data_IF_162428323157
#
_entry.id   IF_162428323157
#
_cell.length_a   1.000
_cell.length_b   1.000
_cell.length_c   1.000
_cell.angle_alpha   90.00
_cell.angle_beta   90.00
_cell.angle_gamma   90.00
#
_symmetry.space_group_name_H-M   'P 1'
#
loop_
_entity.id
_entity.type
_entity.pdbx_description
1 polymer ?
#
# COMPACT_ATOMS: atom_id res chain seq x y z
N UNK A 1 30.64 -13.61 10.83
CA UNK A 1 30.40 -12.37 11.28
C UNK A 1 31.09 -11.60 11.05
N UNK A 2 30.92 -10.24 9.84
CA UNK A 2 31.95 -9.80 9.54
C UNK A 2 31.51 -8.50 10.33
N UNK A 3 32.23 -7.99 11.15
CA UNK A 3 32.23 -6.40 12.04
C UNK A 3 32.82 -5.40 10.86
N UNK A 4 32.11 -4.49 10.93
CA UNK A 4 33.15 -3.54 9.62
C UNK A 4 32.84 -2.19 10.62
N UNK A 5 33.94 -1.62 11.09
CA UNK A 5 34.40 -0.14 11.59
C UNK A 5 34.81 0.70 10.76
N UNK A 6 34.07 1.91 11.01
CA UNK A 6 34.12 3.17 10.17
C UNK A 6 33.53 3.76 9.12
N UNK A 7 32.50 4.09 8.42
CA UNK A 7 32.04 5.41 8.08
C UNK A 7 32.64 5.68 6.55
N UNK A 8 32.62 4.92 6.00
CA UNK A 8 32.89 5.45 4.02
C UNK A 8 32.01 5.03 3.20
N UNK A 9 30.79 5.55 3.39
CA UNK A 9 29.60 5.51 2.29
C UNK A 9 30.24 4.87 0.71
N UNK A 10 31.11 5.06 0.34
CA UNK A 10 32.35 4.26 -0.58
C UNK A 10 32.05 2.37 -0.55
N UNK A 11 32.58 2.58 0.39
CA UNK A 11 32.98 0.94 1.37
C UNK A 11 31.59 0.58 1.45
N UNK A 12 30.92 0.78 2.07
CA UNK A 12 29.10 0.30 1.97
C UNK A 12 29.05 0.05 0.59
N UNK A 13 28.77 1.34 -0.47
CA UNK A 13 28.33 0.84 -1.48
C UNK A 13 28.95 -0.25 -2.69
N UNK A 14 30.35 -0.12 -1.83
CA UNK A 14 30.98 -1.38 -2.73
C UNK A 14 30.77 -2.85 -2.34
N UNK A 15 30.63 -2.89 -0.93
CA UNK A 15 30.07 -4.03 0.15
C UNK A 15 28.41 -4.52 -1.05
N UNK A 16 27.92 -3.26 -0.93
CA UNK A 16 26.40 -3.62 -1.69
C UNK A 16 26.73 -4.30 -3.28
N UNK A 17 27.85 -3.60 -3.79
CA UNK A 17 27.71 -4.12 -5.23
C UNK A 17 28.28 -5.76 -5.30
N UNK A 18 29.22 -5.95 -4.40
CA UNK A 18 29.88 -7.35 -4.31
C UNK A 18 28.75 -8.01 -3.73
N UNK A 19 27.70 -8.03 -2.66
CA UNK A 19 26.75 -9.12 -2.93
C UNK A 19 25.73 -9.01 -3.60
N UNK A 20 25.74 -7.84 -4.33
CA UNK A 20 24.66 -8.14 -6.25
C UNK A 20 24.90 -9.14 -7.00
N UNK A 21 26.32 -9.14 -6.87
CA UNK A 21 27.17 -9.90 -8.08
C UNK A 21 27.17 -11.83 -7.76
N UNK A 22 27.18 -12.01 -6.20
CA UNK A 22 27.13 -13.32 -5.73
C UNK A 22 26.35 -13.95 -5.34
N UNK A 23 24.54 -13.55 -4.79
CA UNK A 23 23.53 -14.25 -4.30
C UNK A 23 22.06 -13.68 -4.38
N UNK A 24 22.02 -12.31 -4.40
CA UNK A 24 20.22 -12.10 -4.82
C UNK A 24 20.57 -10.10 -5.41
N UNK A 25 19.54 -9.64 -6.21
CA UNK A 25 19.54 -8.73 -6.90
C UNK A 25 18.58 -8.08 -5.70
N UNK A 26 19.26 -7.01 -5.16
CA UNK A 26 18.86 -5.95 -4.48
C UNK A 26 17.34 -5.52 -5.04
N UNK A 27 16.45 -5.25 -3.80
CA UNK A 27 15.00 -4.98 -4.28
C UNK A 27 15.30 -3.36 -4.46
N UNK A 28 14.18 -3.08 -4.80
CA UNK A 28 13.83 -0.87 -5.09
C UNK A 28 14.22 -1.05 -3.25
N UNK A 29 12.94 -1.39 -2.47
CA UNK A 29 13.19 -1.31 -1.19
C UNK A 29 14.70 -1.19 -0.60
N UNK A 30 15.10 -2.05 -0.95
CA UNK A 30 16.80 -2.72 -0.57
C UNK A 30 17.98 -1.28 -0.32
N UNK A 31 17.45 -1.03 -2.24
CA UNK A 31 18.44 0.03 -2.91
C UNK A 31 18.40 1.53 -1.41
N UNK A 32 17.54 1.88 -1.35
CA UNK A 32 16.19 3.16 -0.81
C UNK A 32 16.89 2.80 1.21
N UNK A 33 16.73 1.64 1.60
CA UNK A 33 16.93 1.56 2.99
C UNK A 33 18.46 1.62 3.04
N UNK A 34 19.60 1.52 2.38
CA UNK A 34 20.97 1.17 1.77
C UNK A 34 21.14 2.71 2.16
N UNK A 35 20.77 3.20 1.40
CA UNK A 35 20.69 5.02 0.88
C UNK A 35 20.85 5.42 2.40
N UNK A 36 20.02 5.25 2.90
CA UNK A 36 19.27 6.16 4.42
C UNK A 36 19.88 5.60 5.72
N UNK A 37 20.41 4.08 5.60
CA UNK A 37 21.11 3.52 6.94
C UNK A 37 22.40 4.20 6.74
N UNK A 38 23.10 4.98 5.74
CA UNK A 38 24.47 5.47 5.42
C UNK A 38 24.76 6.87 6.14
N UNK A 39 23.26 7.08 6.50
CA UNK A 39 23.43 8.60 7.51
C UNK A 39 22.66 8.04 8.55
N UNK A 40 22.44 7.18 9.16
CA UNK A 40 21.60 7.08 10.43
C UNK A 40 20.71 6.34 10.52
N UNK A 41 20.09 6.50 9.28
CA UNK A 41 18.51 5.89 9.49
C UNK A 41 18.14 4.58 9.11
N UNK A 42 17.66 3.52 9.99
CA UNK A 42 17.21 2.32 9.79
C UNK A 42 16.09 1.82 9.49
N UNK A 43 15.59 2.31 8.03
CA UNK A 43 14.30 2.44 7.73
C UNK A 43 13.45 0.90 7.79
N UNK A 44 14.21 -0.09 7.63
CA UNK A 44 13.47 -1.29 7.66
C UNK A 44 13.49 -1.28 9.03
N UNK A 45 13.77 -0.83 10.26
CA UNK A 45 13.82 -1.45 12.04
C UNK A 45 12.53 -0.17 12.22
N UNK A 46 12.60 0.73 11.68
CA UNK A 46 11.70 1.94 12.40
C UNK A 46 9.75 1.27 11.13
N UNK A 47 10.20 0.39 10.13
CA UNK A 47 8.97 0.19 9.63
C UNK A 47 8.61 -1.03 10.67
N UNK A 48 9.53 -2.06 11.13
CA UNK A 48 8.51 -2.93 12.04
C UNK A 48 8.28 -2.51 13.24
N UNK A 49 9.06 -1.57 13.82
CA UNK A 49 8.64 -1.28 15.20
C UNK A 49 8.18 -0.45 15.27
N UNK A 50 6.98 0.64 14.26
CA UNK A 50 6.70 1.76 14.53
C UNK A 50 4.99 1.88 13.08
N UNK A 51 5.29 0.70 12.64
CA UNK A 51 4.19 0.63 11.36
C UNK A 51 3.41 -1.33 11.54
N UNK A 52 4.40 -1.77 11.48
CA UNK A 52 4.33 -3.76 11.65
C UNK A 52 3.67 -3.96 12.83
N UNK A 53 4.31 -3.28 13.95
CA UNK A 53 4.25 -3.57 15.21
C UNK A 53 2.24 -3.98 15.52
N UNK A 54 1.87 -2.02 15.33
CA UNK A 54 0.72 -1.47 15.34
C UNK A 54 -0.21 -2.33 14.24
N UNK A 55 0.24 -2.69 13.03
CA UNK A 55 -0.80 -3.12 12.28
C UNK A 55 -1.04 -4.64 12.10
N UNK A 56 -0.54 -5.42 12.94
CA UNK A 56 -0.87 -6.40 13.63
C UNK A 56 -1.67 -6.65 14.54
N UNK A 57 -1.03 -5.77 15.52
CA UNK A 57 -2.09 -6.10 16.85
C UNK A 57 -3.54 -5.10 16.97
N UNK A 58 -3.42 -4.23 16.41
CA UNK A 58 -4.73 -3.04 16.28
C UNK A 58 -5.20 -3.47 15.36
N UNK A 59 -5.14 -4.16 13.99
CA UNK A 59 -5.70 -4.23 12.64
C UNK A 59 -5.82 -5.47 12.59
N UNK A 60 -5.05 -6.27 12.53
CA UNK A 60 -5.09 -7.68 12.34
C UNK A 60 -4.54 -7.92 10.93
N UNK A 61 -4.12 -6.30 10.19
CA UNK A 61 -3.68 -6.19 9.01
C UNK A 61 -2.37 -7.01 8.40
N UNK A 62 -1.66 -7.56 9.42
CA UNK A 62 -0.26 -7.82 9.17
C UNK A 62 0.76 -6.72 8.58
N UNK A 63 2.18 -7.50 8.08
CA UNK A 63 3.07 -6.50 7.75
C UNK A 63 2.99 -5.69 6.44
N UNK A 64 2.78 -4.36 6.53
CA UNK A 64 3.08 -3.47 5.29
C UNK A 64 4.40 -3.70 4.67
N UNK A 65 4.39 -3.65 3.16
CA UNK A 65 5.76 -3.61 3.00
C UNK A 65 6.35 -3.14 2.71
N UNK A 66 7.73 -3.14 2.77
CA UNK A 66 8.96 -1.90 2.74
C UNK A 66 8.50 -0.86 1.19
N UNK A 67 8.17 -1.85 0.24
CA UNK A 67 7.81 -0.61 -0.90
C UNK A 67 6.83 -0.04 -0.59
N UNK A 68 6.30 -0.30 0.16
CA UNK A 68 4.33 0.50 0.37
C UNK A 68 5.05 2.01 0.84
N UNK A 69 5.67 1.86 2.34
CA UNK A 69 6.09 2.61 2.95
C UNK A 69 7.18 3.57 2.00
N UNK A 70 8.12 3.29 1.11
CA UNK A 70 9.08 4.25 0.54
C UNK A 70 7.71 4.73 -0.35
N UNK A 71 6.87 4.06 -0.91
CA UNK A 71 6.38 4.92 -2.37
C UNK A 71 5.19 5.85 -1.39
N UNK A 72 4.81 5.62 0.40
CA UNK A 72 4.22 6.74 0.77
C UNK A 72 4.76 7.83 1.35
N UNK A 73 6.25 7.72 1.85
CA UNK A 73 7.19 8.76 1.85
C UNK A 73 7.49 9.26 1.08
N UNK A 74 7.97 9.00 -0.66
CA UNK A 74 7.75 9.51 -2.00
C UNK A 74 6.53 10.52 -1.95
N UNK A 75 5.23 10.17 -1.78
CA UNK A 75 3.99 11.11 -2.36
C UNK A 75 4.03 12.15 -1.44
N UNK A 76 4.23 11.63 0.00
CA UNK A 76 3.71 12.68 1.37
C UNK A 76 5.13 13.35 0.74
N UNK A 77 6.83 13.35 0.94
CA UNK A 77 6.96 14.04 0.71
C UNK A 77 7.54 15.19 -0.59
N UNK A 78 7.35 14.07 -1.38
CA UNK A 78 7.43 15.13 -2.97
C UNK A 78 6.35 14.81 -4.13
N UNK A 79 5.19 14.12 -3.77
CA UNK A 79 3.62 14.44 -4.06
C UNK A 79 4.14 13.62 -5.86
N UNK A 80 5.58 12.84 -5.74
CA UNK A 80 5.01 11.75 -6.53
C UNK A 80 6.19 10.50 -6.55
N UNK A 81 5.55 9.28 -7.20
CA UNK A 81 6.17 8.13 -6.48
C UNK A 81 7.15 7.27 -8.22
N UNK A 82 7.56 8.39 -8.42
CA UNK A 82 7.97 7.84 -9.74
C UNK A 82 9.75 7.19 -9.15
N UNK A 83 10.18 6.05 -10.07
CA UNK A 83 11.41 5.26 -9.49
C UNK A 83 12.91 6.58 -8.89
N UNK A 84 12.88 7.36 -10.00
CA UNK A 84 13.93 8.25 -10.00
C UNK A 84 13.41 9.04 -8.21
N UNK A 85 12.35 9.63 -8.37
CA UNK A 85 11.98 10.38 -6.80
C UNK A 85 11.91 9.43 -5.67
N UNK A 86 11.61 8.12 -5.64
CA UNK A 86 11.94 7.26 -4.43
C UNK A 86 13.34 7.10 -4.29
N UNK A 87 13.75 6.78 -5.31
CA UNK A 87 15.68 6.96 -4.80
C UNK A 87 16.34 8.32 -4.76
N UNK A 88 16.06 9.51 -4.85
CA UNK A 88 16.47 10.17 -4.39
C UNK A 88 15.75 10.89 -3.32
N UNK A 89 15.24 10.18 -2.07
CA UNK A 89 14.93 10.36 -1.24
C UNK A 89 15.67 10.69 -0.16
N UNK A 90 15.60 12.01 0.81
CA UNK A 90 16.91 12.13 1.05
C UNK A 90 16.76 11.86 2.60
N UNK A 91 17.41 11.50 3.62
CA UNK A 91 17.35 10.85 5.43
C UNK A 91 17.09 12.18 6.16
N UNK A 92 17.50 13.37 5.65
CA UNK A 92 17.05 14.33 6.95
C UNK A 92 15.33 14.51 6.55
N UNK A 93 15.11 14.43 5.20
CA UNK A 93 14.10 15.04 4.86
C UNK A 93 12.81 13.58 5.30
N UNK A 94 13.11 12.41 5.30
CA UNK A 94 12.72 11.21 5.44
C UNK A 94 12.69 11.08 7.00
N UNK A 95 13.75 11.65 8.01
CA UNK A 95 13.55 11.85 9.68
C UNK A 95 12.40 12.66 9.97
N UNK A 96 12.43 13.78 9.15
CA UNK A 96 11.76 14.98 9.47
C UNK A 96 10.27 14.69 9.26
N UNK A 97 9.92 13.79 8.13
CA UNK A 97 8.73 13.53 8.05
C UNK A 97 8.34 11.61 8.48
N UNK A 98 9.02 11.19 8.86
CA UNK A 98 8.81 9.94 9.47
C UNK A 98 7.43 9.85 10.11
N UNK A 99 7.50 10.24 11.26
CA UNK A 99 6.17 10.42 12.22
C UNK A 99 4.64 10.89 11.78
N UNK A 100 4.82 11.53 10.76
CA UNK A 100 3.96 12.20 9.89
C UNK A 100 3.52 11.16 9.10
N UNK A 101 4.31 10.71 8.12
CA UNK A 101 4.33 9.57 7.42
C UNK A 101 3.33 8.29 8.20
N UNK A 102 4.03 8.24 9.00
CA UNK A 102 3.38 6.61 9.50
C UNK A 102 2.42 6.80 10.24
N UNK A 103 1.47 7.83 10.54
CA UNK A 103 0.32 8.03 11.34
C UNK A 103 -0.35 8.24 10.07
N UNK A 104 0.17 8.50 8.73
CA UNK A 104 -1.42 8.72 7.44
C UNK A 104 -1.04 7.25 6.96
N UNK A 105 -0.13 6.22 6.92
CA UNK A 105 -0.12 4.78 7.01
C UNK A 105 -1.17 4.10 7.71
N UNK A 106 -1.11 4.77 9.10
CA UNK A 106 -2.03 3.72 9.87
C UNK A 106 -3.03 3.94 9.80
N UNK A 107 -3.62 5.79 9.83
CA UNK A 107 -5.09 6.15 9.43
C UNK A 107 -5.47 5.48 7.61
N UNK A 108 -4.44 5.51 6.72
CA UNK A 108 -4.97 4.99 6.02
C UNK A 108 -5.48 3.15 6.01
N UNK A 109 -4.68 2.32 6.96
CA UNK A 109 -4.56 0.95 7.10
C UNK A 109 -6.29 1.02 7.87
N UNK A 110 -6.64 1.49 8.26
CA UNK A 110 -7.89 1.53 9.73
C UNK A 110 -8.79 2.01 8.66
N UNK A 111 -8.72 2.88 7.75
CA UNK A 111 -10.25 2.93 6.60
C UNK A 111 -9.87 1.57 5.62
N UNK A 112 -8.61 0.86 5.34
CA UNK A 112 -9.04 -0.06 4.21
C UNK A 112 -10.06 -1.22 5.05
N UNK A 113 -9.56 -1.31 5.93
CA UNK A 113 -9.90 -2.40 7.04
C UNK A 113 -11.56 -1.84 7.53
N UNK A 114 -11.45 -1.38 8.35
CA UNK A 114 -13.30 -0.78 8.35
C UNK A 114 -14.09 -0.34 7.37
N UNK A 115 -13.70 0.08 6.68
CA UNK A 115 -14.43 0.86 5.07
C UNK A 115 -14.83 -0.21 4.33
N UNK A 116 -13.88 -0.72 3.86
CA UNK A 116 -12.99 -1.65 2.55
C UNK A 116 -13.35 -2.86 2.67
N UNK A 117 -13.29 -3.48 3.93
CA UNK A 117 -13.36 -5.41 3.97
C UNK A 117 -11.74 -5.52 4.05
N UNK A 118 -10.97 -4.72 4.10
CA UNK A 118 -9.29 -5.46 3.60
C UNK A 118 -8.77 -5.72 5.26
N UNK A 119 -9.50 -7.07 5.44
CA UNK A 119 -9.24 -7.85 6.73
C UNK A 119 -7.52 -7.81 7.00
N UNK A 120 -6.77 -8.22 5.93
CA UNK A 120 -5.57 -8.53 5.98
C UNK A 120 -4.80 -8.01 4.72
N UNK A 121 -3.71 -7.57 4.90
CA UNK A 121 -2.62 -6.81 3.66
C UNK A 121 -2.94 -7.69 2.19
N UNK A 122 -3.17 -9.11 2.43
CA UNK A 122 -3.12 -9.63 1.58
C UNK A 122 -4.50 -9.80 0.77
N UNK A 123 -5.59 -9.12 1.21
CA UNK A 123 -6.52 -8.84 0.72
C UNK A 123 -6.52 -7.14 -0.23
N UNK A 124 -6.14 -6.72 -0.03
CA UNK A 124 -5.19 -5.34 -0.41
C UNK A 124 -5.34 -6.08 -2.17
N UNK A 125 -6.25 -5.29 -3.33
CA UNK A 125 -6.03 -5.78 -4.42
C UNK A 125 -4.70 -5.23 -5.40
N UNK A 126 -3.76 -4.20 -4.73
CA UNK A 126 -2.51 -3.65 -4.94
C UNK A 126 -1.73 -3.16 -3.91
N UNK A 127 -1.02 -3.13 -3.81
CA UNK A 127 0.14 -2.32 -2.60
C UNK A 127 -0.15 -1.10 -2.88
N UNK A 128 -0.04 -0.78 -4.35
CA UNK A 128 -0.09 1.37 -4.78
C UNK A 128 -1.31 1.72 -3.82
N UNK A 129 -2.36 1.04 -3.48
CA UNK A 129 -3.55 1.83 -3.00
C UNK A 129 -3.09 2.52 -1.64
N UNK A 130 -2.66 1.65 -0.87
CA UNK A 130 -2.36 2.15 0.49
C UNK A 130 -1.37 3.57 0.76
N UNK A 131 -0.36 3.62 -0.14
CA UNK A 131 0.64 4.94 -0.20
C UNK A 131 -0.53 6.41 -0.45
N UNK A 132 -0.87 5.94 -1.54
CA UNK A 132 -1.84 6.95 -2.28
C UNK A 132 -3.17 7.63 -1.29
N UNK A 133 -3.85 6.39 -0.58
CA UNK A 133 -4.67 6.75 0.76
C UNK A 133 -3.86 7.28 1.59
N UNK A 134 -2.92 7.50 2.30
CA UNK A 134 -1.68 7.85 3.08
C UNK A 134 -1.61 9.43 2.86
N UNK A 135 -1.07 9.16 1.05
CA UNK A 135 -1.19 10.70 0.76
C UNK A 135 -2.79 11.85 0.80
N UNK A 136 -3.67 10.98 0.63
CA UNK A 136 -5.12 11.85 1.13
C UNK A 136 -4.77 12.05 2.61
N UNK A 137 -4.70 11.29 3.89
CA UNK A 137 -4.85 12.07 5.01
C UNK A 137 -3.27 12.85 5.27
N UNK A 138 -2.65 12.89 3.90
CA UNK A 138 -1.31 13.50 4.63
C UNK A 138 -2.04 15.24 4.01
N UNK A 139 -2.99 15.49 3.09
CA UNK A 139 -2.52 16.35 2.60
C UNK A 139 -4.25 17.07 3.27
N UNK A 140 -5.38 16.56 3.96
CA UNK A 140 -6.48 16.78 4.53
C UNK A 140 -6.11 17.28 5.86
N UNK A 141 -5.20 16.44 6.58
CA UNK A 141 -4.67 16.13 7.98
C UNK A 141 -6.31 15.71 9.24
N UNK A 142 -7.30 15.05 8.27
CA UNK A 142 -8.21 14.30 8.56
C UNK A 142 -7.82 13.43 9.15
N UNK A 143 -8.13 12.50 10.14
CA UNK A 143 -8.33 10.98 10.56
C UNK A 143 -9.40 10.41 9.96
N UNK A 144 -10.24 10.83 9.09
CA UNK A 144 -11.45 9.94 8.62
C UNK A 144 -11.93 10.39 7.47
N UNK A 145 -12.60 9.59 6.72
CA UNK A 145 -12.84 9.99 5.29
C UNK A 145 -14.28 10.40 5.19
N UNK A 146 -15.03 11.09 4.95
CA UNK A 146 -16.62 11.39 5.27
C UNK A 146 -17.02 11.76 3.86
N UNK A 147 -18.66 12.31 3.42
CA UNK A 147 -19.50 12.67 2.67
C UNK A 147 -19.09 12.30 1.36
N UNK A 148 -18.70 13.15 0.17
CA UNK A 148 -18.09 13.32 -0.71
C UNK A 148 -16.81 12.48 -1.17
N UNK A 149 -16.42 12.66 -0.32
CA UNK A 149 -14.52 12.03 -0.85
C UNK A 149 -14.52 9.89 -0.08
N UNK A 150 -15.29 9.94 0.66
CA UNK A 150 -15.94 8.49 0.90
C UNK A 150 -16.55 7.39 -0.33
N UNK A 151 -17.41 8.70 -1.26
CA UNK A 151 -18.00 8.06 -2.29
C UNK A 151 -17.10 8.03 -3.52
N UNK A 152 -16.32 9.27 -3.62
CA UNK A 152 -15.38 9.24 -4.69
C UNK A 152 -14.25 7.79 -4.28
N UNK A 153 -13.66 8.16 -3.21
CA UNK A 153 -12.67 6.68 -2.52
C UNK A 153 -12.89 5.80 -2.63
N UNK A 154 -14.28 5.15 -2.42
CA UNK A 154 -14.45 3.86 -2.26
C UNK A 154 -15.17 3.35 -3.70
N UNK A 155 -15.46 4.10 -4.39
CA UNK A 155 -15.79 4.10 -5.98
C UNK A 155 -14.15 3.81 -6.54
N UNK A 156 -13.41 4.58 -6.25
CA UNK A 156 -11.82 4.84 -7.16
C UNK A 156 -11.67 2.89 -6.50
N UNK A 157 -11.10 2.58 -5.21
CA UNK A 157 -11.14 1.48 -4.45
C UNK A 157 -11.24 0.22 -5.29
N UNK A 158 -13.01 0.32 -5.48
CA UNK A 158 -13.50 -0.98 -6.43
C UNK A 158 -12.88 -1.02 -7.84
N UNK A 159 -13.26 0.43 -8.32
CA UNK A 159 -12.74 0.01 -9.78
C UNK A 159 -11.02 -0.61 -10.18
N UNK A 160 -10.39 0.54 -9.36
CA UNK A 160 -9.01 -0.29 -9.68
C UNK A 160 -9.17 -1.81 -9.33
N UNK A 161 -9.48 -2.25 -8.24
CA UNK A 161 -9.55 -4.21 -8.33
C UNK A 161 -10.10 -4.75 -9.32
N UNK A 162 -11.15 -3.83 -9.89
CA UNK A 162 -12.09 -4.94 -10.95
C UNK A 162 -11.33 -4.82 -12.35
N UNK A 163 -10.73 -3.05 -12.77
CA UNK A 163 -10.34 -3.20 -13.62
C UNK A 163 -8.73 -3.75 -14.71
N UNK A 164 -8.08 -3.92 -12.99
CA UNK A 164 -6.47 -4.49 -13.52
C UNK A 164 -5.77 -3.28 -13.90
N UNK A 165 -6.40 -1.92 -12.99
CA UNK A 165 -5.67 -0.52 -12.99
C UNK A 165 -4.13 -0.24 -12.70
N UNK A 166 -3.46 -1.00 -11.78
CA UNK A 166 -2.47 -0.77 -11.21
C UNK A 166 -1.27 -1.97 -11.72
N UNK A 167 -1.77 -2.96 -12.64
CA UNK A 167 -0.80 -4.14 -13.25
C UNK A 167 -0.01 -3.70 -13.78
N UNK A 168 0.01 -2.51 -14.86
CA UNK A 168 1.32 -1.69 -15.53
C UNK A 168 1.47 -0.57 -15.25
N UNK A 169 2.71 -0.04 -14.93
CA UNK A 169 2.87 1.36 -14.52
C UNK A 169 2.50 2.22 -13.22
N UNK A 170 2.41 1.09 -12.36
CA UNK A 170 2.06 1.57 -10.74
C UNK A 170 2.46 2.93 -10.62
N UNK A 171 3.58 3.16 -10.31
CA UNK A 171 4.24 4.44 -9.72
C UNK A 171 3.71 5.83 -10.58
N UNK A 172 3.67 5.20 -11.67
CA UNK A 172 3.41 6.30 -12.83
C UNK A 172 1.55 6.64 -12.01
N UNK A 173 0.47 6.04 -12.18
CA UNK A 173 -1.15 6.56 -11.68
C UNK A 173 -0.70 6.35 -10.82
N UNK A 174 0.18 6.02 -9.63
CA UNK A 174 0.34 6.95 -8.24
C UNK A 174 0.20 7.65 -8.12
N UNK A 175 1.12 8.60 -9.50
CA UNK A 175 1.27 9.83 -9.37
C UNK A 175 -0.18 11.01 -9.86
N UNK A 176 -0.63 10.33 -10.66
CA UNK A 176 -1.94 10.38 -10.95
C UNK A 176 -2.55 10.25 -10.05
N UNK A 177 -3.02 9.85 -9.41
CA UNK A 177 -3.68 9.16 -8.77
C UNK A 177 -4.09 10.23 -7.30
N UNK A 178 -2.70 10.73 -7.10
CA UNK A 178 -2.43 11.99 -5.91
C UNK A 178 -3.00 13.08 -6.71
N UNK A 179 -1.95 13.40 -7.46
CA UNK A 179 -2.89 14.68 -8.09
C UNK A 179 -4.38 14.52 -8.06
N UNK A 180 -4.94 13.76 -8.54
CA UNK A 180 -6.80 13.85 -8.27
C UNK A 180 -7.01 13.64 -7.68
N UNK A 181 -6.15 13.07 -6.09
CA UNK A 181 -6.69 13.34 -4.71
C UNK A 181 -7.03 14.92 -4.49
N UNK A 182 -5.70 15.71 -4.74
CA UNK A 182 -5.47 17.20 -4.61
C UNK A 182 -7.03 17.77 -5.26
N UNK A 183 -6.96 17.67 -6.84
CA UNK A 183 -8.14 18.10 -7.48
C UNK A 183 -9.77 17.62 -6.79
N UNK A 184 -10.36 16.30 -6.24
CA UNK A 184 -10.90 15.74 -5.59
C UNK A 184 -11.26 16.89 -3.94
N UNK A 185 -9.70 17.17 -3.31
CA UNK A 185 -9.49 18.07 -2.07
C UNK A 185 -10.51 19.55 -2.58
N UNK A 186 -9.42 20.31 -3.58
CA UNK A 186 -9.92 21.19 -3.69
C UNK A 186 -11.15 21.82 -4.54
N UNK A 187 -11.59 20.86 -4.97
CA UNK A 187 -12.77 21.50 -6.38
C UNK A 187 -13.87 20.35 -5.83
N UNK A 188 -14.00 18.99 -5.37
CA UNK A 188 -14.84 17.98 -4.90
C UNK A 188 -14.64 16.91 -6.19
N UNK A 189 -14.14 17.24 -7.09
CA UNK A 189 -13.90 16.42 -8.54
C UNK A 189 -14.27 14.66 -8.26
N UNK A 190 -14.76 14.37 -9.30
CA UNK A 190 -14.81 12.53 -8.84
C UNK A 190 -13.78 11.99 -9.67
N UNK A 191 -12.77 12.66 -10.67
CA UNK A 191 -11.97 12.20 -12.05
C UNK A 191 -11.56 11.19 -11.44
N UNK A 192 -11.14 10.85 -9.97
CA UNK A 192 -10.23 9.92 -9.70
C UNK A 192 -10.58 8.66 -9.65
N UNK A 193 -11.93 8.07 -9.36
CA UNK A 193 -12.48 7.25 -10.11
C UNK A 193 -12.79 7.19 -11.66
N UNK A 194 -13.45 8.10 -11.99
CA UNK A 194 -13.97 8.35 -13.27
C UNK A 194 -12.89 7.80 -14.37
N UNK A 195 -11.73 8.36 -14.21
CA UNK A 195 -10.89 7.84 -15.07
C UNK A 195 -10.35 6.68 -15.09
N UNK A 196 -11.03 5.57 -13.90
CA UNK A 196 -10.12 4.55 -14.23
C UNK A 196 -11.89 3.25 -14.52
N UNK A 197 -10.89 3.12 -15.76
CA UNK A 197 -11.88 2.55 -16.88
C UNK A 197 -12.15 1.00 -16.21
N UNK A 198 -14.17 0.57 -16.08
CA UNK A 198 -13.94 -0.42 -15.90
C UNK A 198 -15.09 -1.46 -17.66
N UNK A 199 -14.71 -1.22 -18.12
CA UNK A 199 -15.54 -1.96 -19.32
C UNK A 199 -15.79 -3.29 -18.95
N UNK A 200 -16.89 -3.46 -18.19
CA UNK A 200 -17.41 -4.81 -17.79
C UNK A 200 -18.70 -4.52 -17.00
N UNK A 201 -19.62 -5.22 -18.15
CA UNK A 201 -20.82 -5.43 -18.26
C UNK A 201 -20.96 -6.13 -16.56
N UNK A 202 -22.50 -5.81 -15.78
CA UNK A 202 -22.82 -6.59 -14.91
C UNK A 202 -22.60 -8.38 -15.30
N UNK A 203 -23.25 -9.26 -16.44
CA UNK A 203 -23.00 -10.31 -16.41
C UNK A 203 -21.43 -10.60 -17.01
N UNK A 204 -20.44 -9.84 -17.56
CA UNK A 204 -19.24 -10.00 -17.24
C UNK A 204 -18.27 -10.27 -15.74
N UNK A 205 -18.72 -9.26 -14.90
CA UNK A 205 -18.68 -9.03 -13.05
C UNK A 205 -19.17 -10.54 -12.66
N UNK A 206 -20.61 -10.93 -13.24
CA UNK A 206 -21.18 -12.22 -12.46
C UNK A 206 -19.88 -13.70 -13.03
N UNK A 207 -20.11 -13.55 -14.24
CA UNK A 207 -18.97 -14.28 -14.61
C UNK A 207 -17.82 -14.68 -14.29
N UNK A 208 -17.04 -13.35 -14.62
CA UNK A 208 -15.54 -13.47 -13.84
C UNK A 208 -15.74 -13.98 -12.14
N UNK A 209 -16.76 -13.65 -11.26
CA UNK A 209 -16.81 -13.89 -10.00
C UNK A 209 -16.86 -15.50 -10.20
N UNK A 210 -17.76 -15.98 -10.38
CA UNK A 210 -18.32 -17.76 -10.44
C UNK A 210 -16.92 -18.34 -10.74
N UNK A 211 -15.83 -17.65 -12.11
CA UNK A 211 -14.84 -18.40 -12.26
C UNK A 211 -13.41 -18.29 -11.58
N UNK A 212 -13.80 -16.95 -10.92
CA UNK A 212 -12.21 -17.07 -10.28
C UNK A 212 -12.18 -17.69 -9.46
N UNK A 213 -11.08 -18.43 -9.80
CA UNK A 213 -9.79 -19.48 -8.96
C UNK A 213 -9.24 -18.76 -7.42
N UNK A 214 -9.98 -18.68 -6.09
CA UNK A 214 -9.53 -18.14 -4.91
C UNK A 214 -8.58 -18.53 -4.59
N UNK A 215 -7.94 -19.82 -5.04
CA UNK A 215 -6.59 -20.01 -4.75
C UNK A 215 -5.54 -19.45 -4.99
N UNK A 216 -5.75 -18.92 -5.89
CA UNK A 216 -4.71 -17.91 -6.90
C UNK A 216 -4.98 -16.22 -6.12
N UNK A 217 -4.06 -15.62 -5.85
CA UNK A 217 -3.55 -14.17 -5.74
C UNK A 217 -4.23 -13.65 -6.36
N UNK A 218 -4.89 -13.05 -7.25
CA UNK A 218 -5.36 -11.96 -7.64
C UNK A 218 -6.19 -10.70 -7.06
N UNK A 219 -6.13 -9.51 -7.59
CA UNK A 219 -6.85 -8.49 -7.19
C UNK A 219 -8.43 -8.42 -7.27
N UNK A 220 -8.56 -9.45 -8.13
CA UNK A 220 -10.44 -9.29 -8.06
C UNK A 220 -11.32 -10.61 -7.42
N UNK A 221 -9.95 -11.84 -6.97
CA UNK A 221 -9.86 -12.67 -5.38
C UNK A 221 -9.70 -11.72 -3.92
N UNK A 222 -8.92 -10.97 -4.04
CA UNK A 222 -8.90 -10.27 -3.08
C UNK A 222 -10.20 -9.06 -3.05
N UNK A 223 -10.57 -8.62 -4.29
CA UNK A 223 -11.91 -7.48 -4.04
C UNK A 223 -13.09 -8.64 -3.55
N UNK A 224 -13.41 -9.80 -3.72
CA UNK A 224 -14.11 -11.05 -4.09
C UNK A 224 -14.18 -11.10 -1.93
N UNK A 225 -12.97 -11.22 -1.46
CA UNK A 225 -12.80 -11.61 0.07
C UNK A 225 -13.32 -9.95 1.27
N UNK A 226 -12.85 -9.32 0.47
CA UNK A 226 -13.23 -7.77 0.74
C UNK A 226 -14.59 -7.17 1.15
N UNK A 227 -15.65 -8.15 -0.46
CA UNK A 227 -16.78 -7.63 -0.08
C UNK A 227 -17.52 -9.32 0.72
N UNK A 228 -16.49 -10.44 0.60
CA UNK A 228 -17.22 -11.35 1.87
C UNK A 228 -17.45 -10.81 2.84
N UNK A 229 -15.83 -10.17 3.75
CA UNK A 229 -15.82 -9.62 4.52
C UNK A 229 -16.62 -8.42 5.28
N UNK A 230 -17.07 -7.38 4.28
CA UNK A 230 -18.14 -6.35 4.35
C UNK A 230 -19.65 -7.10 4.62
N UNK A 231 -19.83 -8.52 4.71
CA UNK A 231 -21.20 -9.51 4.25
C UNK A 231 -21.36 -10.33 5.48
N UNK A 232 -19.77 -10.22 6.38
CA UNK A 232 -20.01 -10.87 7.76
C UNK A 232 -20.12 -12.80 7.40
N UNK A 233 -19.55 -13.33 6.62
CA UNK A 233 -19.61 -14.72 5.98
C UNK A 233 -19.81 -15.50 7.32
N UNK A 234 -21.00 -16.76 7.17
CA UNK A 234 -20.69 -17.59 7.60
C UNK A 234 -20.61 -19.27 7.00
N UNK A 235 -19.95 -19.66 8.17
CA UNK A 235 -19.97 -21.16 7.79
C UNK A 235 -21.22 -21.80 7.37
N UNK A 236 -21.37 -22.46 6.10
CA UNK A 236 -22.24 -23.42 5.98
C UNK A 236 -23.14 -24.46 6.77
N UNK A 237 -22.30 -25.21 7.65
CA UNK A 237 -22.75 -26.13 8.34
C UNK A 237 -23.00 -26.37 9.60
N UNK A 238 -22.51 -24.46 10.37
CA UNK A 238 -22.37 -24.67 11.62
C UNK A 238 -23.25 -23.26 12.03
N UNK A 239 -23.53 -22.52 10.95
CA UNK A 239 -23.66 -20.93 10.79
C UNK A 239 -22.83 -19.45 11.51
N UNK A 240 -21.69 -20.46 12.12
CA UNK A 240 -20.44 -19.46 13.08
C UNK A 240 -20.02 -18.67 11.93
N UNK A 241 -19.60 -17.48 12.25
CA UNK A 241 -18.48 -16.72 11.60
C UNK A 241 -16.95 -17.16 11.39
N UNK A 242 -17.18 -16.83 10.21
CA UNK A 242 -16.00 -17.56 9.28
C UNK A 242 -14.84 -15.87 9.70
N UNK A 243 -13.91 -16.32 10.31
CA UNK A 243 -12.77 -15.92 10.70
C UNK A 243 -11.69 -15.65 9.01
N UNK A 244 -11.73 -14.55 8.44
CA UNK A 244 -10.69 -14.29 7.64
C UNK A 244 -9.80 -13.28 7.94
N UNK A 245 -8.88 -13.48 9.24
CA UNK A 245 -7.64 -12.92 8.90
C UNK A 245 -6.62 -14.44 9.29
N UNK A 246 -7.03 -15.49 8.90
CA UNK A 246 -6.42 -16.73 9.33
C UNK A 246 -5.27 -17.23 8.25
N UNK A 247 -4.74 -17.50 8.46
CA UNK A 247 -3.41 -18.17 7.20
C UNK A 247 -4.04 -18.77 6.10
N UNK A 248 -4.84 -19.20 6.35
CA UNK A 248 -5.55 -19.85 4.97
C UNK A 248 -6.06 -19.41 3.53
N UNK A 249 -6.05 -17.62 3.84
CA UNK A 249 -6.78 -16.64 3.30
C UNK A 249 -5.29 -15.76 2.41
N UNK A 250 -4.24 -15.97 3.68
CA UNK A 250 -2.98 -15.51 3.04
C UNK A 250 -2.27 -16.52 1.73
N UNK A 251 -1.74 -15.76 1.40
CA UNK A 251 -0.77 -16.47 0.16
C UNK A 251 0.94 -16.78 0.84
#
# INVERSE_FOLDING_TARGET
MVIVEHDDFDSVKNIFKRINERGRKLSRFDKINANLWGVGFNLRRKIEEDINSETRETFGFGNVKGDMVTQALSLNIKGSCRTRTQKNLDSEEVDNEWENTKERILLATRYLSNSLGVKQRDFLPYAGILPVLAYYFRKTDNDTITGHHKDVIDRWFWRVGVSGYYTKKTQNLMTKDSQLIEDLIETGSSELYEQVNTDLTETELKDKLIDTNVKRSTAFRNLFLCILAKQEPRHFKNNEPINLTGKYYSN
#
